data_IF_050766530363
#
_entry.id   IF_050766530363
#
_cell.length_a   1.000
_cell.length_b   1.000
_cell.length_c   1.000
_cell.angle_alpha   90.00
_cell.angle_beta   90.00
_cell.angle_gamma   90.00
#
_symmetry.space_group_name_H-M   'P 1'
#
loop_
_entity.id
_entity.type
_entity.pdbx_description
1 polymer ?
#
# COMPACT_ATOMS: atom_id res chain seq x y z
N UNK A 1 2.36 8.33 -52.65
CA UNK A 1 2.41 7.65 -51.66
C UNK A 1 3.46 8.79 -50.79
N UNK A 2 2.88 9.09 -49.88
CA UNK A 2 3.62 10.02 -48.76
C UNK A 2 3.09 9.47 -47.65
N UNK A 3 4.00 8.62 -46.63
CA UNK A 3 3.33 8.32 -45.62
C UNK A 3 3.90 8.89 -44.95
N UNK A 4 3.35 9.71 -44.07
CA UNK A 4 3.89 10.63 -42.72
C UNK A 4 3.91 9.83 -41.70
N UNK A 5 5.96 9.46 -40.88
CA UNK A 5 6.38 9.03 -40.08
C UNK A 5 5.83 9.60 -38.66
N UNK A 6 5.21 10.72 -38.69
CA UNK A 6 5.35 11.26 -37.60
C UNK A 6 3.84 11.50 -36.38
N UNK A 7 2.60 10.64 -37.17
CA UNK A 7 1.75 10.12 -35.98
C UNK A 7 1.54 8.88 -35.55
N UNK A 8 2.29 8.11 -35.66
CA UNK A 8 2.53 7.04 -34.65
C UNK A 8 3.76 7.16 -33.87
N UNK A 9 4.74 8.48 -33.37
CA UNK A 9 5.40 8.63 -32.28
C UNK A 9 4.75 9.25 -31.20
N UNK A 10 3.38 9.50 -31.35
CA UNK A 10 3.11 10.82 -30.06
C UNK A 10 1.71 9.41 -29.16
N UNK A 11 1.34 8.03 -29.41
CA UNK A 11 0.87 6.94 -29.05
C UNK A 11 1.08 6.42 -27.70
N UNK A 12 2.93 6.28 -28.19
CA UNK A 12 3.88 5.63 -27.26
C UNK A 12 3.64 5.89 -25.96
N UNK A 13 4.37 7.52 -25.75
CA UNK A 13 4.30 8.01 -24.68
C UNK A 13 3.56 8.30 -23.72
N UNK A 14 2.14 8.19 -23.97
CA UNK A 14 1.26 8.28 -23.03
C UNK A 14 0.92 7.27 -21.84
N UNK A 15 1.47 6.21 -21.96
CA UNK A 15 1.18 4.97 -21.36
C UNK A 15 2.17 5.11 -19.99
N UNK A 16 2.94 5.75 -20.06
CA UNK A 16 4.08 5.71 -18.98
C UNK A 16 3.29 6.10 -17.61
N UNK A 17 2.01 6.97 -17.51
CA UNK A 17 1.89 7.76 -16.35
C UNK A 17 0.84 7.06 -15.57
N UNK A 18 1.23 5.99 -15.59
CA UNK A 18 0.23 4.77 -14.76
C UNK A 18 0.76 3.81 -13.90
N UNK A 19 1.68 4.54 -12.85
CA UNK A 19 2.73 3.77 -12.11
C UNK A 19 3.10 4.39 -10.67
N UNK A 20 2.41 5.21 -10.43
CA UNK A 20 2.72 6.22 -9.21
C UNK A 20 2.20 5.54 -7.83
N UNK A 21 1.17 4.53 -7.93
CA UNK A 21 0.92 3.69 -7.15
C UNK A 21 1.21 2.47 -6.35
N UNK A 22 2.53 1.87 -6.96
CA UNK A 22 2.76 0.58 -6.88
C UNK A 22 3.68 -0.22 -5.16
N UNK A 23 3.85 1.14 -4.65
CA UNK A 23 4.26 1.01 -3.50
C UNK A 23 3.77 0.83 -1.91
N UNK A 24 2.47 1.45 -1.83
CA UNK A 24 1.63 1.51 -0.79
C UNK A 24 2.50 -0.26 -0.61
N UNK A 25 3.21 -0.04 0.95
CA UNK A 25 3.73 -1.07 1.82
C UNK A 25 2.84 -1.25 2.76
N UNK A 26 2.50 -2.10 3.44
CA UNK A 26 1.63 -3.12 4.84
C UNK A 26 2.38 -3.12 5.53
N UNK A 27 2.51 -3.37 6.71
CA UNK A 27 3.05 -4.21 7.72
C UNK A 27 1.42 -4.87 8.61
N UNK A 28 1.63 -6.06 8.17
CA UNK A 28 0.85 -7.21 8.68
C UNK A 28 1.33 -8.41 9.98
N UNK A 29 0.54 -7.93 10.75
CA UNK A 29 0.59 -8.91 12.02
C UNK A 29 -0.35 -8.84 13.21
N UNK A 30 0.13 -9.90 14.07
CA UNK A 30 -0.85 -10.09 15.45
C UNK A 30 -0.10 -9.39 16.81
N UNK A 31 -0.85 -8.97 17.82
CA UNK A 31 -0.33 -8.68 18.96
C UNK A 31 -0.78 -9.77 19.99
N UNK A 32 -0.21 -10.07 20.74
CA UNK A 32 -0.12 -10.93 21.69
C UNK A 32 0.02 -10.45 23.51
N UNK A 33 -0.53 -10.68 24.62
CA UNK A 33 -0.05 -10.53 25.47
C UNK A 33 1.01 -11.36 25.87
N UNK A 34 1.72 -11.46 27.45
CA UNK A 34 2.99 -12.04 28.01
C UNK A 34 2.37 -13.64 28.23
N UNK A 35 0.94 -13.87 28.40
CA UNK A 35 0.33 -15.30 28.46
C UNK A 35 -0.44 -15.38 26.76
N UNK A 36 -0.04 -14.84 25.92
CA UNK A 36 -0.03 -15.08 24.41
C UNK A 36 -1.36 -15.27 24.29
N UNK A 37 -2.03 -14.46 24.72
CA UNK A 37 -3.66 -14.09 24.30
C UNK A 37 -3.49 -12.87 22.96
N UNK A 38 -3.99 -13.00 22.59
CA UNK A 38 -4.68 -11.89 21.56
C UNK A 38 -4.87 -10.89 22.38
N UNK A 39 -4.32 -9.32 22.31
CA UNK A 39 -4.54 -8.05 22.59
C UNK A 39 -5.14 -7.10 21.45
N UNK A 40 -6.72 -6.60 21.97
CA UNK A 40 -7.77 -6.25 21.48
C UNK A 40 -7.57 -5.53 21.23
N UNK A 41 -7.77 -4.25 20.57
CA UNK A 41 -8.05 -2.99 20.85
C UNK A 41 -6.23 -2.10 20.93
N UNK A 42 -5.30 -2.65 20.74
CA UNK A 42 -3.84 -2.40 20.72
C UNK A 42 -3.56 -1.19 19.72
N UNK A 43 -2.95 0.05 19.69
CA UNK A 43 -2.70 1.04 18.97
C UNK A 43 -1.42 0.63 18.74
N UNK A 44 -1.08 0.77 16.98
CA UNK A 44 -0.27 0.31 16.18
C UNK A 44 0.44 1.82 15.34
N UNK A 45 1.30 3.27 15.82
CA UNK A 45 1.65 3.82 15.21
C UNK A 45 2.49 3.55 14.37
N UNK A 46 3.12 3.89 13.15
CA UNK A 46 4.26 4.25 12.39
C UNK A 46 4.45 5.50 12.46
N UNK A 47 4.12 6.90 13.34
CA UNK A 47 4.44 8.22 13.39
C UNK A 47 3.67 9.22 12.62
N UNK A 48 2.98 8.29 11.15
CA UNK A 48 1.96 9.12 10.42
C UNK A 48 0.55 8.71 11.04
N UNK A 49 0.56 7.54 10.31
CA UNK A 49 -0.77 6.63 10.69
C UNK A 49 -0.80 5.85 12.17
N UNK A 50 -1.96 5.57 12.28
CA UNK A 50 -2.60 4.83 13.81
C UNK A 50 -3.63 3.42 13.13
N UNK A 51 -3.42 2.55 13.56
CA UNK A 51 -4.35 1.63 13.80
C UNK A 51 -4.43 0.94 14.90
N UNK A 52 -5.71 0.25 15.28
CA UNK A 52 -6.00 -0.71 16.40
C UNK A 52 -6.33 -2.26 15.74
N UNK A 53 -5.99 -2.73 16.76
CA UNK A 53 -5.79 -4.46 16.37
C UNK A 53 -7.37 -4.65 17.01
N UNK A 54 -7.67 -5.41 16.18
CA UNK A 54 -8.99 -6.52 16.09
C UNK A 54 -9.86 -7.59 16.94
N UNK A 55 -10.24 -8.26 16.83
CA UNK A 55 -10.58 -9.47 17.97
C UNK A 55 -9.70 -10.26 18.21
N UNK A 56 -8.88 -10.61 16.84
CA UNK A 56 -8.27 -11.77 16.79
C UNK A 56 -6.43 -11.17 17.16
N UNK A 57 -6.49 -9.54 17.56
CA UNK A 57 -5.18 -9.07 18.02
C UNK A 57 -4.16 -8.57 16.39
N UNK A 58 -5.04 -9.08 15.45
CA UNK A 58 -4.89 -8.77 14.07
C UNK A 58 -4.69 -7.40 13.29
N UNK A 59 -3.82 -6.86 12.71
CA UNK A 59 -3.65 -5.45 12.61
C UNK A 59 -3.28 -5.75 11.41
N UNK A 60 -3.28 -4.40 10.08
CA UNK A 60 -2.80 -3.78 8.80
C UNK A 60 -2.63 -2.77 8.58
N UNK A 61 -1.30 -2.27 8.78
CA UNK A 61 -0.75 -0.72 8.89
C UNK A 61 -0.01 -0.41 7.40
N UNK A 62 -1.07 0.41 7.24
CA UNK A 62 -0.09 1.15 5.81
C UNK A 62 0.77 1.84 5.69
N UNK A 63 2.17 1.59 5.25
CA UNK A 63 3.27 3.03 5.16
C UNK A 63 3.02 3.81 3.67
N UNK A 64 2.82 5.24 4.14
CA UNK A 64 3.07 5.94 3.40
C UNK A 64 4.19 6.36 2.79
#
# INVERSE_FOLDING_TARGET
MRFFPFAIMLTLGGLLVACSSLWAQTVQGRVFDKANQPLVGAYLTNGETTVASDLDGSYLLRLS
#
